data_IF_243428691141
#
_entry.id   IF_243428691141
#
_cell.length_a   1.000
_cell.length_b   1.000
_cell.length_c   1.000
_cell.angle_alpha   90.00
_cell.angle_beta   90.00
_cell.angle_gamma   90.00
#
_symmetry.space_group_name_H-M   'P 1'
#
loop_
_entity.id
_entity.type
_entity.pdbx_description
1 polymer ?
#
# COMPACT_ATOMS: atom_id res chain seq x y z
N UNK A 1 -62.26 -37.87 0.59
CA UNK A 1 -61.48 -37.16 1.64
C UNK A 1 -60.06 -36.24 1.42
N UNK A 2 -60.28 -35.84 -0.12
CA UNK A 2 -58.95 -35.29 -0.94
C UNK A 2 -59.49 -33.82 -1.63
N UNK A 3 -60.28 -33.49 -0.60
CA UNK A 3 -60.21 -31.91 -1.14
C UNK A 3 -59.97 -31.04 0.31
N UNK A 4 -59.89 -31.23 1.01
CA UNK A 4 -59.28 -30.71 2.64
C UNK A 4 -58.07 -30.53 2.70
N UNK A 5 -57.30 -31.57 1.58
CA UNK A 5 -56.09 -31.30 1.97
C UNK A 5 -55.44 -30.25 0.84
N UNK A 6 -56.18 -29.94 -0.30
CA UNK A 6 -55.54 -29.27 -1.41
C UNK A 6 -55.66 -27.61 -1.11
N UNK A 7 -56.94 -27.31 -0.30
CA UNK A 7 -56.34 -26.04 0.82
C UNK A 7 -55.69 -25.68 1.81
N UNK A 8 -54.94 -26.78 2.35
CA UNK A 8 -53.44 -25.93 2.94
C UNK A 8 -52.29 -26.15 2.55
N UNK A 9 -52.12 -26.54 1.21
CA UNK A 9 -50.84 -26.17 0.53
C UNK A 9 -51.02 -24.98 -0.46
N UNK A 10 -52.21 -24.79 -0.23
CA UNK A 10 -52.24 -23.17 -1.18
C UNK A 10 -52.30 -21.73 -0.35
N UNK A 11 -52.54 -22.26 0.90
CA UNK A 11 -52.33 -21.03 2.32
C UNK A 11 -51.15 -21.23 2.44
N UNK A 12 -50.20 -22.06 2.49
CA UNK A 12 -49.11 -22.56 2.65
C UNK A 12 -47.79 -21.61 1.61
N UNK A 13 -48.30 -21.10 0.79
CA UNK A 13 -47.23 -20.91 -0.72
C UNK A 13 -47.15 -19.38 -0.70
N UNK A 14 -48.40 -18.93 0.18
CA UNK A 14 -48.64 -16.80 0.19
C UNK A 14 -48.40 -16.28 1.08
N UNK A 15 -48.26 -17.18 2.02
CA UNK A 15 -47.35 -16.25 3.48
C UNK A 15 -45.43 -16.40 3.83
N UNK A 16 -45.59 -16.29 2.68
CA UNK A 16 -43.89 -16.45 2.99
C UNK A 16 -42.82 -16.39 1.38
N UNK A 17 -43.69 -15.38 1.03
CA UNK A 17 -42.66 -13.80 0.46
C UNK A 17 -42.30 -13.14 1.49
N UNK A 18 -41.10 -13.68 2.57
CA UNK A 18 -40.11 -12.99 3.33
C UNK A 18 -39.46 -12.45 1.87
N UNK A 19 -39.74 -11.16 1.72
CA UNK A 19 -38.95 -10.67 0.98
C UNK A 19 -37.92 -10.27 1.99
N UNK A 20 -36.47 -11.18 1.27
CA UNK A 20 -35.16 -10.13 1.82
C UNK A 20 -35.04 -9.07 1.35
N UNK A 21 -36.01 -7.73 1.77
CA UNK A 21 -35.07 -6.83 1.17
C UNK A 21 -33.84 -6.58 2.22
N UNK A 22 -33.09 -7.11 1.23
CA UNK A 22 -31.85 -6.71 1.60
C UNK A 22 -31.89 -5.29 2.38
N UNK A 23 -31.45 -5.16 3.42
CA UNK A 23 -32.00 -3.87 4.53
C UNK A 23 -30.38 -3.14 4.33
N UNK A 24 -30.86 -2.60 2.98
CA UNK A 24 -29.34 -1.45 2.54
C UNK A 24 -29.43 -0.31 3.49
N UNK A 25 -28.38 0.00 4.70
CA UNK A 25 -28.29 0.79 5.31
C UNK A 25 -28.61 2.07 4.41
N UNK A 26 -30.12 2.63 4.95
CA UNK A 26 -30.27 4.26 4.68
C UNK A 26 -29.21 5.32 5.01
N UNK A 27 -27.79 4.93 5.39
CA UNK A 27 -27.41 5.94 5.98
C UNK A 27 -25.92 5.47 5.76
N UNK A 28 -24.77 6.12 5.49
CA UNK A 28 -23.48 5.18 5.27
C UNK A 28 -22.53 6.73 6.16
N UNK A 29 -21.22 6.06 6.13
CA UNK A 29 -20.61 7.23 7.34
C UNK A 29 -19.68 8.43 6.19
N UNK A 30 -19.10 9.43 7.41
CA UNK A 30 -18.45 10.65 6.51
C UNK A 30 -17.30 10.68 7.46
N UNK A 31 -15.90 10.22 7.40
CA UNK A 31 -14.94 10.32 8.57
C UNK A 31 -14.30 11.50 7.95
N UNK A 32 -13.92 12.36 8.51
CA UNK A 32 -12.70 13.41 8.71
C UNK A 32 -11.47 13.15 9.88
N UNK A 33 -10.49 13.31 9.05
CA UNK A 33 -9.27 13.10 10.08
C UNK A 33 -7.94 14.25 9.38
N UNK A 34 -7.57 15.28 10.62
CA UNK A 34 -6.68 15.55 10.43
C UNK A 34 -5.18 15.38 9.51
N UNK A 35 -4.72 15.95 8.83
CA UNK A 35 -3.81 15.18 8.09
C UNK A 35 -2.29 15.81 8.70
N UNK A 36 -2.01 14.40 9.42
CA UNK A 36 -0.77 14.52 9.92
C UNK A 36 0.41 14.34 9.43
N UNK A 37 1.07 15.47 9.20
CA UNK A 37 2.71 15.42 8.19
C UNK A 37 3.88 15.05 9.25
N UNK A 38 4.32 14.17 8.92
CA UNK A 38 4.83 12.68 9.83
C UNK A 38 6.86 13.71 9.14
N UNK A 39 7.43 13.75 10.31
CA UNK A 39 8.91 14.21 10.25
C UNK A 39 9.32 13.44 8.80
N UNK A 40 9.97 14.64 7.90
CA UNK A 40 10.53 14.63 6.99
C UNK A 40 11.78 14.96 6.48
N UNK A 41 12.84 14.28 5.41
CA UNK A 41 13.34 15.48 5.06
C UNK A 41 13.39 16.16 3.74
N UNK A 42 13.79 17.35 3.75
CA UNK A 42 13.57 18.22 3.19
C UNK A 42 14.09 18.26 1.73
N UNK A 43 14.37 18.15 0.88
CA UNK A 43 15.23 18.00 -0.40
C UNK A 43 14.78 18.44 -1.27
N UNK A 44 14.05 19.43 -1.29
CA UNK A 44 13.37 20.75 -2.46
C UNK A 44 14.88 21.40 -3.18
N UNK A 45 15.57 21.65 -2.53
CA UNK A 45 16.90 22.32 -3.14
C UNK A 45 18.10 21.45 -3.78
N UNK A 46 17.81 20.00 -2.73
CA UNK A 46 18.83 19.14 -3.61
C UNK A 46 18.32 18.04 -4.19
N UNK A 47 17.26 17.71 -4.40
CA UNK A 47 16.45 16.67 -5.47
C UNK A 47 17.19 16.23 -6.68
N UNK A 48 17.80 17.60 -7.28
CA UNK A 48 18.31 17.27 -8.47
C UNK A 48 19.84 16.49 -8.33
N UNK A 49 20.62 16.27 -6.94
CA UNK A 49 21.56 15.91 -6.70
C UNK A 49 20.82 13.66 -6.76
N UNK A 50 19.53 13.79 -6.78
CA UNK A 50 19.20 12.56 -6.57
C UNK A 50 17.98 12.08 -7.86
N UNK A 51 18.54 12.28 -9.16
CA UNK A 51 17.79 11.68 -10.19
C UNK A 51 16.87 10.90 -9.66
N UNK A 52 17.09 9.80 -9.22
CA UNK A 52 16.54 8.50 -9.18
C UNK A 52 15.65 8.64 -8.18
N UNK A 53 15.49 9.41 -7.04
CA UNK A 53 14.38 9.96 -6.19
C UNK A 53 13.17 10.22 -7.24
N UNK A 54 13.97 11.84 -8.20
CA UNK A 54 12.39 12.51 -8.80
C UNK A 54 11.86 11.58 -10.39
N UNK A 55 12.98 10.32 -10.83
CA UNK A 55 12.23 9.25 -11.67
C UNK A 55 11.03 8.69 -11.03
N UNK A 56 11.27 8.32 -9.83
CA UNK A 56 10.46 7.45 -8.75
C UNK A 56 9.50 8.29 -8.60
N UNK A 57 9.42 9.46 -8.44
CA UNK A 57 8.48 10.47 -8.00
C UNK A 57 7.57 10.20 -9.27
N UNK A 58 8.04 10.83 -10.56
CA UNK A 58 7.18 10.47 -11.70
C UNK A 58 6.98 9.31 -12.24
N UNK A 59 7.11 8.42 -11.88
CA UNK A 59 6.94 6.64 -11.82
C UNK A 59 6.57 5.94 -10.85
N UNK A 60 5.37 6.41 -9.87
CA UNK A 60 5.33 5.92 -8.50
C UNK A 60 4.95 4.13 -8.48
N UNK A 61 5.16 3.26 -8.92
CA UNK A 61 5.11 2.11 -8.94
C UNK A 61 6.43 1.90 -8.89
N UNK A 62 7.60 1.81 -8.68
CA UNK A 62 8.85 1.24 -8.34
C UNK A 62 10.04 1.61 -9.59
N UNK A 63 11.14 2.04 -9.01
CA UNK A 63 12.51 2.16 -9.78
C UNK A 63 13.17 1.26 -9.26
N UNK A 64 13.89 0.19 -9.92
CA UNK A 64 15.45 -0.03 -9.78
C UNK A 64 16.61 0.54 -9.31
N UNK A 65 17.51 0.18 -8.71
CA UNK A 65 18.63 1.23 -8.46
C UNK A 65 19.69 0.10 -8.15
N UNK A 66 20.41 0.90 -8.46
CA UNK A 66 21.96 0.28 -8.04
C UNK A 66 22.51 -0.39 -6.22
N UNK A 67 22.81 -0.57 -5.74
CA UNK A 67 23.01 -1.03 -4.71
C UNK A 67 23.92 0.53 -4.13
N UNK A 68 24.34 0.80 -4.48
CA UNK A 68 25.73 1.85 -4.41
C UNK A 68 24.41 2.95 -4.13
N UNK A 69 23.19 3.41 -4.87
CA UNK A 69 22.31 4.33 -4.60
C UNK A 69 21.36 3.79 -3.38
N UNK A 70 21.31 2.68 -3.12
CA UNK A 70 20.44 2.23 -2.16
C UNK A 70 20.99 2.59 -0.64
N UNK A 71 22.32 2.36 -0.76
CA UNK A 71 23.22 2.47 0.51
C UNK A 71 23.73 4.17 0.76
N UNK A 72 23.51 4.71 -0.41
CA UNK A 72 23.95 6.09 -0.03
C UNK A 72 22.20 6.93 0.44
N UNK A 73 21.17 6.61 -0.52
CA UNK A 73 19.61 6.73 0.40
C UNK A 73 19.70 5.74 1.81
N UNK A 74 19.87 4.66 2.21
CA UNK A 74 19.82 4.69 3.58
C UNK A 74 20.17 5.43 4.75
N UNK A 75 21.26 5.92 3.99
CA UNK A 75 21.78 7.07 4.90
C UNK A 75 21.57 8.17 5.13
N UNK A 76 21.20 8.67 4.07
CA UNK A 76 20.47 10.21 3.92
C UNK A 76 19.13 9.91 4.69
N UNK A 77 18.09 9.12 4.49
CA UNK A 77 16.86 8.95 5.02
C UNK A 77 17.10 8.51 6.53
N UNK A 78 16.85 9.24 7.67
CA UNK A 78 16.26 9.14 8.84
C UNK A 78 15.43 8.81 9.18
N UNK A 79 14.55 9.34 8.40
CA UNK A 79 13.27 8.74 8.15
C UNK A 79 12.23 8.33 6.61
N UNK A 80 11.43 7.53 6.40
CA UNK A 80 10.50 6.79 5.72
C UNK A 80 10.26 7.92 4.86
N UNK A 81 10.22 9.64 4.90
CA UNK A 81 9.67 10.75 4.72
C UNK A 81 10.11 11.86 3.71
N UNK A 82 9.91 12.16 2.53
CA UNK A 82 10.99 13.28 2.12
C UNK A 82 9.76 14.55 1.74
N UNK A 83 10.23 15.22 1.75
CA UNK A 83 9.50 16.57 1.27
C UNK A 83 9.85 17.21 -0.01
N UNK A 84 9.47 17.49 -0.96
CA UNK A 84 9.70 17.81 -2.27
C UNK A 84 8.92 19.13 -3.30
N UNK A 85 10.00 20.08 -3.25
CA UNK A 85 8.64 21.15 -3.28
C UNK A 85 7.31 21.42 -2.06
N UNK A 86 6.38 21.22 -2.59
CA UNK A 86 5.30 21.03 -1.84
C UNK A 86 4.35 19.95 -1.36
N UNK A 87 4.62 19.18 -2.04
CA UNK A 87 4.43 17.84 -1.53
C UNK A 87 5.97 16.66 -0.86
N UNK A 88 4.30 16.14 0.18
CA UNK A 88 4.83 15.00 0.85
C UNK A 88 5.21 13.54 0.40
N UNK A 89 6.35 12.83 0.15
CA UNK A 89 6.51 11.44 -0.41
C UNK A 89 6.55 10.69 0.62
N UNK A 90 6.15 9.26 1.12
CA UNK A 90 6.72 8.39 1.65
C UNK A 90 7.64 7.28 0.50
N UNK A 91 8.51 7.19 1.36
CA UNK A 91 10.12 6.45 0.30
C UNK A 91 10.27 4.79 0.74
N UNK A 92 10.25 4.05 0.37
CA UNK A 92 10.56 2.84 0.62
C UNK A 92 11.88 2.38 -0.55
N UNK A 93 12.57 1.98 0.28
CA UNK A 93 13.71 1.13 0.02
C UNK A 93 13.73 -0.62 0.21
N UNK A 94 13.88 -1.18 -1.14
CA UNK A 94 13.12 -2.52 -0.94
C UNK A 94 14.75 -2.91 -1.38
N UNK A 95 15.14 -4.21 -0.86
CA UNK A 95 16.00 -4.81 -1.40
C UNK A 95 15.93 -6.30 -1.12
N UNK A 96 16.00 -7.18 -2.02
CA UNK A 96 15.65 -8.26 -2.44
C UNK A 96 16.63 -9.08 -2.65
N UNK A 97 16.82 -10.86 -1.61
CA UNK A 97 17.34 -11.64 -2.59
C UNK A 97 16.83 -12.45 -3.01
N UNK A 98 17.26 -12.83 -4.17
CA UNK A 98 16.22 -14.13 -5.25
C UNK A 98 17.00 -15.10 -5.65
N UNK A 99 16.12 -16.16 -6.34
CA UNK A 99 17.04 -17.47 -7.17
C UNK A 99 15.74 -17.57 -8.29
N UNK A 100 17.05 -17.95 -9.28
CA UNK A 100 16.13 -18.19 -10.90
C UNK A 100 16.61 -19.99 -11.07
N UNK A 101 15.71 -20.63 -11.32
CA UNK A 101 15.97 -22.19 -11.77
C UNK A 101 16.53 -21.84 -13.05
N UNK A 102 17.57 -23.06 -12.84
CA UNK A 102 18.33 -22.77 -14.37
C UNK A 102 19.00 -24.07 -14.85
N UNK A 103 19.11 -24.45 -15.63
CA UNK A 103 19.98 -25.80 -16.67
C UNK A 103 20.88 -25.82 -16.89
N UNK A 104 21.81 -24.69 -16.24
CA UNK A 104 22.92 -24.48 -15.93
C UNK A 104 23.77 -25.52 -15.37
N UNK A 105 25.12 -25.78 -16.09
CA UNK A 105 25.98 -26.56 -15.01
C UNK A 105 26.21 -26.20 -13.73
N UNK A 106 26.01 -26.97 -12.60
CA UNK A 106 26.38 -26.44 -11.10
C UNK A 106 27.40 -27.26 -10.45
N UNK A 107 28.30 -27.30 -10.03
CA UNK A 107 28.95 -28.25 -8.92
C UNK A 107 28.95 -27.35 -7.61
N UNK A 108 29.03 -26.07 -7.34
CA UNK A 108 29.13 -25.16 -5.65
C UNK A 108 27.83 -25.81 -5.28
N UNK A 109 27.99 -25.92 -4.10
CA UNK A 109 27.33 -26.54 -2.79
C UNK A 109 27.44 -25.36 -1.71
N UNK A 110 26.22 -25.02 -1.31
CA UNK A 110 26.67 -24.13 -0.28
C UNK A 110 26.23 -24.73 1.06
N UNK A 111 26.79 -23.98 1.86
CA UNK A 111 27.18 -24.90 3.56
C UNK A 111 25.97 -24.53 4.09
N UNK A 112 25.56 -25.85 5.10
CA UNK A 112 24.38 -25.39 6.21
C UNK A 112 24.45 -23.74 7.06
N UNK A 113 26.15 -23.52 7.23
CA UNK A 113 26.26 -22.25 8.03
C UNK A 113 26.14 -20.90 6.83
N UNK A 114 26.60 -21.33 5.85
CA UNK A 114 26.47 -19.75 4.53
C UNK A 114 24.87 -19.98 4.64
N UNK A 115 23.79 -20.73 4.46
CA UNK A 115 22.19 -20.62 4.32
C UNK A 115 21.79 -20.18 5.91
N UNK A 116 22.11 -20.52 6.67
CA UNK A 116 21.98 -20.04 8.21
C UNK A 116 22.12 -18.65 8.38
N UNK A 117 23.45 -18.10 8.11
CA UNK A 117 24.03 -16.24 7.74
C UNK A 117 24.00 -15.77 6.50
N UNK A 118 22.80 -16.39 5.96
CA UNK A 118 21.74 -16.05 4.50
C UNK A 118 20.21 -15.87 4.56
N UNK A 119 19.42 -15.70 5.46
CA UNK A 119 18.19 -16.32 5.72
C UNK A 119 17.12 -16.22 4.45
N UNK A 120 17.17 -14.94 3.92
CA UNK A 120 16.54 -14.20 2.84
C UNK A 120 16.78 -15.53 1.24
N UNK A 121 18.08 -15.49 1.05
CA UNK A 121 18.82 -16.91 0.00
C UNK A 121 18.27 -17.70 0.50
N UNK A 122 17.86 -18.60 2.12
CA UNK A 122 17.85 -20.10 1.75
C UNK A 122 16.33 -20.37 1.88
N UNK A 123 15.50 -18.85 2.36
CA UNK A 123 14.02 -18.99 2.34
C UNK A 123 13.67 -18.81 0.54
N UNK A 124 14.61 -17.98 -0.14
CA UNK A 124 14.60 -18.17 -1.86
C UNK A 124 14.52 -19.16 -2.51
N UNK A 125 15.71 -19.98 -1.86
CA UNK A 125 15.93 -21.63 -2.65
C UNK A 125 15.04 -22.68 -1.99
N UNK A 126 14.29 -22.37 -0.64
CA UNK A 126 13.26 -23.35 0.07
C UNK A 126 11.84 -23.13 -0.98
N UNK A 127 11.31 -22.12 -1.49
CA UNK A 127 10.17 -21.36 -2.36
C UNK A 127 10.59 -21.77 -3.47
N UNK A 128 11.68 -21.32 -4.45
CA UNK A 128 11.71 -21.91 -5.64
C UNK A 128 11.85 -23.39 -5.92
N UNK A 129 12.52 -24.03 -4.83
CA UNK A 129 12.26 -25.56 -5.31
C UNK A 129 10.49 -26.01 -4.54
N UNK A 130 9.82 -25.37 -3.82
CA UNK A 130 8.09 -26.00 -3.40
C UNK A 130 7.17 -25.61 -4.32
N UNK A 131 7.61 -24.68 -4.77
CA UNK A 131 6.44 -23.65 -5.27
C UNK A 131 6.14 -24.31 -7.09
N UNK A 132 6.89 -24.79 -7.58
CA UNK A 132 7.48 -25.22 -8.86
C UNK A 132 8.10 -23.47 -9.86
N UNK A 133 7.91 -22.44 -8.97
CA UNK A 133 7.82 -21.20 -9.34
C UNK A 133 9.50 -21.05 -10.32
N UNK A 134 9.96 -20.21 -11.73
CA UNK A 134 11.22 -20.03 -11.96
C UNK A 134 12.00 -19.06 -11.16
N UNK A 135 11.10 -18.18 -10.18
CA UNK A 135 12.23 -17.00 -9.69
C UNK A 135 11.51 -17.09 -8.30
N UNK A 136 12.01 -17.20 -7.14
CA UNK A 136 11.26 -16.29 -5.96
C UNK A 136 12.29 -15.68 -5.40
N UNK A 137 11.92 -14.13 -4.48
CA UNK A 137 13.09 -13.64 -3.87
C UNK A 137 11.80 -13.34 -2.52
N UNK A 138 12.99 -13.22 -1.82
CA UNK A 138 12.99 -12.94 -0.35
C UNK A 138 13.41 -11.53 0.06
N UNK A 139 12.88 -10.66 1.33
CA UNK A 139 13.05 -9.26 1.40
C UNK A 139 14.39 -9.78 2.16
N UNK A 140 15.08 -8.74 2.11
CA UNK A 140 16.49 -8.68 3.08
C UNK A 140 16.98 -7.41 3.04
N UNK A 141 17.98 -7.82 4.89
CA UNK A 141 18.74 -6.46 4.70
C UNK A 141 20.18 -5.96 4.00
N UNK A 142 20.43 -4.66 3.93
CA UNK A 142 21.79 -4.38 3.39
C UNK A 142 23.25 -5.04 3.88
N UNK A 143 23.02 -5.81 5.11
CA UNK A 143 24.16 -6.68 5.20
C UNK A 143 24.49 -7.78 4.87
N UNK A 144 22.98 -8.25 4.70
CA UNK A 144 23.14 -9.85 3.79
C UNK A 144 22.96 -9.20 2.34
N UNK A 145 22.90 -8.48 1.92
CA UNK A 145 22.87 -7.73 0.38
C UNK A 145 24.61 -8.26 0.43
N UNK A 146 25.62 -7.55 0.97
CA UNK A 146 26.74 -7.49 1.25
C UNK A 146 27.74 -8.78 1.12
N UNK A 147 27.09 -9.83 1.86
CA UNK A 147 27.30 -11.31 2.47
C UNK A 147 27.07 -12.14 0.93
N UNK A 148 26.08 -11.60 0.24
CA UNK A 148 25.64 -12.14 -1.08
C UNK A 148 26.47 -11.69 -2.56
N UNK A 149 26.79 -10.78 -2.47
CA UNK A 149 27.98 -10.05 -3.23
C UNK A 149 29.25 -11.58 -2.92
N UNK A 150 29.71 -10.90 -1.88
CA UNK A 150 31.15 -11.62 -1.43
C UNK A 150 30.94 -13.33 -1.80
N UNK A 151 29.70 -13.73 -1.79
CA UNK A 151 29.52 -15.07 -2.21
C UNK A 151 29.60 -15.53 -3.16
N UNK A 152 28.61 -14.32 -4.35
CA UNK A 152 28.88 -14.46 -6.13
C UNK A 152 30.22 -14.53 -6.33
N UNK A 153 31.56 -13.47 -5.50
CA UNK A 153 32.03 -13.20 -6.36
C UNK A 153 33.24 -14.60 -5.62
N UNK A 154 33.00 -14.89 -4.86
CA UNK A 154 33.88 -16.51 -4.55
C UNK A 154 33.98 -17.50 -4.91
N UNK A 155 32.24 -17.51 -4.79
CA UNK A 155 31.38 -19.13 -5.53
C UNK A 155 31.16 -18.99 -7.22
N UNK A 156 30.93 -18.06 -7.58
CA UNK A 156 30.20 -17.44 -8.48
C UNK A 156 28.31 -17.77 -7.75
N UNK A 157 28.04 -17.05 -9.25
CA UNK A 157 26.21 -16.95 -9.21
C UNK A 157 25.33 -18.12 -9.10
N UNK A 158 26.16 -19.61 -10.20
CA UNK A 158 25.37 -20.12 -10.02
C UNK A 158 25.45 -21.51 -9.21
N UNK A 159 24.71 -22.19 -8.31
CA UNK A 159 24.69 -22.72 -7.06
C UNK A 159 24.14 -24.35 -7.40
N UNK A 160 24.43 -25.09 -6.68
CA UNK A 160 23.18 -26.82 -5.98
C UNK A 160 22.83 -26.40 -5.44
N UNK A 161 21.63 -26.62 -4.89
CA UNK A 161 20.62 -26.98 -3.76
C UNK A 161 19.58 -28.26 -4.06
N UNK A 162 19.70 -29.22 -3.03
CA UNK A 162 19.78 -30.47 -3.70
C UNK A 162 20.06 -30.98 -4.79
N UNK A 163 19.09 -31.58 -6.08
CA UNK A 163 19.86 -31.82 -7.17
C UNK A 163 19.47 -31.00 -8.28
N UNK A 164 18.96 -29.82 -7.99
CA UNK A 164 18.77 -28.23 -8.96
C UNK A 164 19.83 -27.57 -8.82
N UNK A 165 19.97 -26.57 -10.20
CA UNK A 165 21.01 -25.72 -10.27
C UNK A 165 20.04 -24.28 -10.14
N UNK A 166 20.64 -23.17 -9.28
CA UNK A 166 19.76 -22.18 -9.17
C UNK A 166 21.06 -20.31 -9.82
N UNK A 167 20.37 -19.64 -10.49
CA UNK A 167 21.48 -18.55 -10.38
C UNK A 167 20.91 -17.53 -9.08
N UNK A 168 21.51 -17.28 -8.31
CA UNK A 168 21.60 -16.61 -7.38
C UNK A 168 21.70 -14.56 -7.99
N UNK A 169 20.80 -13.81 -7.29
CA UNK A 169 20.76 -12.22 -7.97
C UNK A 169 19.95 -11.73 -6.69
N UNK A 170 20.56 -10.10 -6.76
CA UNK A 170 19.85 -9.72 -5.76
C UNK A 170 19.61 -8.41 -6.64
N UNK A 171 18.35 -7.45 -5.93
CA UNK A 171 17.98 -6.61 -6.70
C UNK A 171 17.22 -5.95 -5.83
N UNK A 172 17.94 -4.49 -5.88
CA UNK A 172 17.08 -2.98 -4.64
C UNK A 172 16.14 -2.37 -5.41
N UNK A 173 15.48 -1.77 -5.17
CA UNK A 173 14.56 -0.47 -5.65
C UNK A 173 13.99 0.21 -4.79
N UNK A 174 13.42 1.31 -4.96
CA UNK A 174 13.17 2.28 -4.57
C UNK A 174 11.21 2.60 -5.28
N UNK A 175 10.43 2.76 -3.72
CA UNK A 175 9.41 2.90 -4.05
C UNK A 175 8.83 4.27 -3.71
N UNK A 176 8.34 5.23 -4.24
CA UNK A 176 8.15 6.60 -3.63
C UNK A 176 6.46 6.98 -3.91
N UNK A 177 5.66 6.96 -3.02
CA UNK A 177 4.14 7.28 -2.92
C UNK A 177 3.82 8.75 -2.55
N UNK A 178 3.73 9.65 -3.56
CA UNK A 178 3.26 10.56 -2.35
C UNK A 178 2.04 10.22 -2.02
N UNK A 179 2.25 11.42 0.00
CA UNK A 179 1.35 10.84 1.10
C UNK A 179 0.24 12.27 1.15
N UNK A 180 0.81 13.77 0.41
CA UNK A 180 0.29 14.98 1.21
C UNK A 180 1.01 15.44 -0.04
N UNK A 181 -0.19 16.61 -0.41
CA UNK A 181 0.01 17.73 -1.56
C UNK A 181 -0.89 18.79 -1.05
N UNK A 182 -0.62 19.92 -0.40
CA UNK A 182 -1.23 21.30 -0.08
C UNK A 182 -2.27 21.49 -1.29
N UNK A 183 -1.72 21.35 -2.17
CA UNK A 183 -2.11 22.75 -3.69
C UNK A 183 -3.03 21.39 -3.92
N UNK A 184 -3.34 20.02 -4.06
CA UNK A 184 -4.67 19.47 -3.95
C UNK A 184 -5.45 19.18 -3.38
N UNK A 185 -5.54 20.00 -2.31
CA UNK A 185 -6.12 19.95 -1.46
C UNK A 185 -7.41 21.68 -1.40
N UNK A 186 -8.91 20.93 -1.46
CA UNK A 186 -9.91 22.42 -1.94
C UNK A 186 -10.17 22.80 -0.25
N UNK A 187 -10.16 24.39 -0.77
CA UNK A 187 -10.44 26.03 0.44
C UNK A 187 -12.15 24.74 0.72
N UNK A 188 -12.15 24.67 2.19
CA UNK A 188 -13.57 24.41 2.74
C UNK A 188 -14.16 25.75 3.01
N UNK A 189 -14.82 26.83 1.96
CA UNK A 189 -15.18 27.81 2.06
C UNK A 189 -16.80 27.62 2.63
N UNK A 190 -17.33 28.89 2.99
CA UNK A 190 -18.89 29.16 3.92
C UNK A 190 -19.52 28.68 2.55
N UNK A 191 -19.20 28.87 1.60
CA UNK A 191 -20.31 28.56 0.59
C UNK A 191 -20.69 27.00 0.43
N UNK A 192 -19.56 26.00 0.00
CA UNK A 192 -19.43 25.11 0.26
C UNK A 192 -20.16 24.56 1.57
N UNK A 193 -19.50 24.36 2.53
CA UNK A 193 -19.72 24.51 4.05
C UNK A 193 -21.71 24.70 4.29
N UNK A 194 -21.83 25.23 3.55
CA UNK A 194 -23.61 25.75 3.74
C UNK A 194 -24.25 24.56 3.05
N UNK A 195 -23.69 24.61 1.63
CA UNK A 195 -24.66 23.50 0.88
C UNK A 195 -24.14 21.70 1.75
N UNK A 196 -22.98 21.56 2.56
CA UNK A 196 -22.82 20.33 3.13
C UNK A 196 -22.48 20.54 4.49
N UNK A 197 -24.15 20.87 5.25
CA UNK A 197 -23.75 20.99 6.69
C UNK A 197 -22.95 20.06 7.68
N UNK A 198 -22.98 18.58 7.44
CA UNK A 198 -22.06 17.64 7.63
C UNK A 198 -20.52 17.69 7.52
N UNK A 199 -20.20 18.35 7.07
CA UNK A 199 -18.78 18.75 6.62
C UNK A 199 -18.18 19.56 7.19
N UNK A 200 -18.74 20.34 7.31
CA UNK A 200 -19.19 21.84 8.80
C UNK A 200 -18.63 21.39 10.19
N UNK A 201 -19.81 20.45 10.49
CA UNK A 201 -19.65 19.73 11.43
C UNK A 201 -18.80 19.20 11.70
N UNK A 202 -18.27 18.27 10.99
CA UNK A 202 -17.36 17.10 10.96
C UNK A 202 -16.15 17.86 10.97
N UNK A 203 -15.93 18.97 10.36
CA UNK A 203 -14.34 19.59 10.33
C UNK A 203 -14.11 20.23 11.59
N UNK A 204 -15.26 20.68 12.01
CA UNK A 204 -15.37 21.44 13.59
C UNK A 204 -14.86 20.63 14.80
N UNK A 205 -15.71 19.36 14.29
CA UNK A 205 -15.53 18.26 15.44
C UNK A 205 -13.72 17.60 15.19
N UNK A 206 -13.38 17.18 14.19
CA UNK A 206 -11.76 17.23 13.83
C UNK A 206 -10.96 18.20 14.23
N UNK A 207 -11.08 19.15 13.76
CA UNK A 207 -10.24 20.76 14.60
C UNK A 207 -10.05 20.06 16.16
N UNK A 208 -11.09 19.80 16.67
CA UNK A 208 -10.52 19.58 18.33
C UNK A 208 -10.16 18.14 18.88
N UNK A 209 -10.48 17.33 17.54
CA UNK A 209 -10.70 15.75 18.61
C UNK A 209 -8.96 14.97 17.31
N UNK A 210 -8.51 15.58 15.93
CA UNK A 210 -8.34 15.17 14.90
C UNK A 210 -8.99 14.11 14.41
N UNK A 211 -10.20 14.09 14.68
CA UNK A 211 -10.57 13.18 13.75
C UNK A 211 -12.58 13.57 14.27
N UNK A 212 -13.28 12.86 13.15
CA UNK A 212 -14.34 12.87 13.67
C UNK A 212 -15.16 11.68 12.34
N UNK A 213 -16.00 10.76 13.67
CA UNK A 213 -17.12 10.02 12.01
C UNK A 213 -18.63 10.74 12.68
N UNK A 214 -18.99 10.87 11.29
CA UNK A 214 -20.14 10.86 11.29
C UNK A 214 -21.11 9.95 10.24
N UNK A 215 -22.55 9.87 10.83
CA UNK A 215 -23.82 8.86 10.31
C UNK A 215 -24.31 9.92 9.35
N UNK A 216 -24.51 9.87 8.31
CA UNK A 216 -25.01 10.96 7.36
C UNK A 216 -26.08 10.34 6.29
N UNK A 217 -26.98 10.68 5.98
CA UNK A 217 -28.30 9.97 5.10
C UNK A 217 -27.35 9.49 3.99
N UNK A 218 -27.82 8.36 2.59
CA UNK A 218 -27.10 7.50 2.46
C UNK A 218 -27.13 8.63 0.59
N UNK A 219 -28.33 9.25 0.70
CA UNK A 219 -28.73 10.34 -0.64
C UNK A 219 -27.77 11.51 -0.38
N UNK A 220 -27.58 12.35 0.73
CA UNK A 220 -26.54 13.02 0.80
C UNK A 220 -24.70 12.53 0.92
N UNK A 221 -24.73 11.54 1.20
CA UNK A 221 -23.53 10.85 0.93
C UNK A 221 -23.10 10.83 -0.61
N UNK A 222 -24.32 9.97 -1.26
CA UNK A 222 -24.19 10.00 -2.73
C UNK A 222 -23.61 11.41 -3.32
N UNK A 223 -24.43 12.43 -3.00
CA UNK A 223 -24.18 13.50 -3.53
C UNK A 223 -22.98 13.70 -3.50
N UNK A 224 -22.17 13.81 -2.03
CA UNK A 224 -20.92 14.10 -1.94
C UNK A 224 -20.07 13.34 -2.60
N UNK A 225 -20.27 12.21 -2.57
CA UNK A 225 -19.32 11.48 -3.37
C UNK A 225 -19.11 11.80 -4.45
N UNK A 226 -19.70 12.12 -5.41
CA UNK A 226 -20.69 12.46 -6.57
C UNK A 226 -19.38 13.72 -7.35
N UNK A 227 -19.57 14.69 -6.35
CA UNK A 227 -18.33 15.59 -6.82
C UNK A 227 -16.81 15.79 -5.75
N UNK A 228 -17.09 14.93 -4.58
CA UNK A 228 -15.84 14.73 -4.14
C UNK A 228 -14.52 13.75 -4.07
N UNK A 229 -15.59 12.65 -4.91
CA UNK A 229 -15.03 11.39 -4.93
C UNK A 229 -15.19 10.73 -3.34
N UNK A 230 -14.78 9.21 -3.25
CA UNK A 230 -14.64 8.31 -2.46
C UNK A 230 -13.60 8.69 -1.21
N UNK A 231 -12.56 9.90 -1.61
CA UNK A 231 -11.79 10.52 -1.11
C UNK A 231 -11.30 11.58 -1.20
N UNK A 232 -10.82 12.70 -0.70
CA UNK A 232 -10.86 13.92 -1.23
C UNK A 232 -9.76 14.68 0.25
N UNK A 233 -9.04 16.14 -0.24
CA UNK A 233 -8.49 16.65 1.09
C UNK A 233 -9.38 17.87 0.65
N UNK A 234 -9.44 18.62 2.05
CA UNK A 234 -10.05 20.04 2.22
C UNK A 234 -9.10 20.76 3.58
N UNK A 235 -9.00 21.76 3.02
CA UNK A 235 -8.49 23.39 4.00
C UNK A 235 -9.05 23.56 4.83
N UNK A 236 -9.14 23.62 5.87
CA UNK A 236 -10.23 24.41 6.64
C UNK A 236 -9.15 24.74 8.24
N UNK A 237 -9.68 26.52 8.09
CA UNK A 237 -9.01 26.81 9.18
C UNK A 237 -7.62 27.05 9.37
N UNK A 238 -6.60 27.10 8.17
CA UNK A 238 -5.54 26.56 8.14
C UNK A 238 -4.75 25.52 7.78
N UNK A 239 -5.55 24.51 8.15
CA UNK A 239 -5.06 23.06 8.55
C UNK A 239 -6.00 22.05 7.52
N UNK A 240 -5.43 20.80 6.98
CA UNK A 240 -5.70 20.07 5.90
C UNK A 240 -6.37 18.80 6.92
N UNK A 241 -7.27 18.06 6.15
CA UNK A 241 -8.16 17.07 6.46
C UNK A 241 -8.72 16.59 5.59
N UNK A 242 -8.08 15.22 5.87
CA UNK A 242 -7.83 14.08 4.84
C UNK A 242 -9.99 13.75 4.90
N UNK A 243 -10.86 13.86 4.10
CA UNK A 243 -12.50 13.04 3.84
C UNK A 243 -12.48 11.94 3.07
N UNK A 244 -13.04 10.69 4.24
CA UNK A 244 -13.36 9.46 3.27
C UNK A 244 -14.86 9.38 3.72
N UNK A 245 -15.29 8.96 2.37
CA UNK A 245 -17.03 9.21 2.34
C UNK A 245 -17.07 7.52 2.21
N UNK A 246 -17.63 6.59 3.34
CA UNK A 246 -17.62 5.17 3.23
C UNK A 246 -19.25 4.54 2.61
N UNK A 247 -19.21 4.47 1.42
CA UNK A 247 -20.87 4.27 1.10
C UNK A 247 -20.70 2.12 1.71
N UNK A 248 -22.15 1.90 2.07
CA UNK A 248 -21.91 0.65 2.40
C UNK A 248 -22.31 -0.09 1.21
N UNK A 249 -21.86 -1.28 0.90
CA UNK A 249 -22.04 -1.72 0.09
C UNK A 249 -23.40 -2.95 0.16
N UNK A 250 -24.27 -2.43 -0.76
CA UNK A 250 -25.46 -3.63 -1.05
C UNK A 250 -24.92 -3.91 -2.19
#
# INVERSE_FOLDING_TARGET
MGEKLKKVLEMSVLGLLVSFSFCCSDAGYVRIEAINIPDYVDLTDKVSSYPIILKAIVNPFSANISFENYMELSKLLNTDYIKVNRSIYRVHLVSKIGVHRTNATCSVKLTSEELKDNPSLNLSLYYSKVEEGDTFTAESTPAEILKIRELIEKKGRIIKFGEECFEIFYTTRIVVREIFNPDKCMEANEGLLNNYPFLKKGLEMAEKSDKADLRIPRKELNEAVSLFGVETCLKYNKSYYKVTFAIPMC
#
